data_IF_852179749922
#
_entry.id   IF_852179749922
#
_cell.length_a   1.000
_cell.length_b   1.000
_cell.length_c   1.000
_cell.angle_alpha   90.00
_cell.angle_beta   90.00
_cell.angle_gamma   90.00
#
_symmetry.space_group_name_H-M   'P 1'
#
loop_
_entity.id
_entity.type
_entity.pdbx_description
1 polymer ?
#
# COMPACT_ATOMS: atom_id res chain seq x y z
N UNK A 1 2.79 -14.37 14.79
CA UNK A 1 2.62 -13.94 13.24
C UNK A 1 3.43 -13.44 12.70
N UNK A 2 4.17 -13.94 11.77
CA UNK A 2 4.84 -12.90 10.91
C UNK A 2 4.50 -11.46 10.28
N UNK A 3 4.72 -10.28 11.05
CA UNK A 3 3.44 -9.24 10.62
C UNK A 3 4.71 -8.97 8.71
N UNK A 4 3.99 -8.69 7.87
CA UNK A 4 4.44 -8.40 6.43
C UNK A 4 3.92 -7.15 6.73
N UNK A 5 4.18 -6.12 5.63
CA UNK A 5 3.81 -4.94 4.92
C UNK A 5 2.16 -4.28 5.18
N UNK A 6 1.69 -5.22 5.03
CA UNK A 6 0.06 -4.89 4.98
C UNK A 6 -0.40 -4.75 6.49
N UNK A 7 0.11 -5.59 7.24
CA UNK A 7 -0.23 -5.48 8.75
C UNK A 7 0.59 -4.35 9.66
N UNK A 8 1.85 -4.32 9.14
CA UNK A 8 2.41 -2.98 9.57
C UNK A 8 1.49 -1.60 8.57
N UNK A 9 1.02 -1.41 7.97
CA UNK A 9 0.89 -0.44 7.19
C UNK A 9 -0.99 -0.08 7.52
N UNK A 10 -1.77 -1.09 7.95
CA UNK A 10 -2.84 -0.75 8.57
C UNK A 10 -2.90 -1.07 10.13
N UNK A 11 -1.64 -1.24 10.88
CA UNK A 11 -1.40 -0.35 12.28
C UNK A 11 -0.73 0.24 12.61
N UNK A 12 0.41 0.73 13.00
CA UNK A 12 1.33 1.32 13.60
C UNK A 12 1.49 2.70 12.39
N UNK A 13 1.92 2.22 10.74
CA UNK A 13 1.89 3.32 10.17
C UNK A 13 0.60 3.97 10.29
N UNK A 14 -0.58 3.37 9.71
CA UNK A 14 -1.62 4.67 9.87
C UNK A 14 -2.20 5.32 10.66
N UNK A 15 -1.62 4.94 11.96
CA UNK A 15 -1.67 6.21 13.09
C UNK A 15 -0.75 7.28 13.11
N UNK A 16 0.23 7.26 12.31
CA UNK A 16 1.11 8.42 11.96
C UNK A 16 1.88 8.31 11.10
N UNK A 17 1.74 8.63 9.38
CA UNK A 17 2.17 7.84 8.27
C UNK A 17 3.13 9.08 8.08
N UNK A 18 2.73 10.58 8.47
CA UNK A 18 3.50 10.92 8.22
C UNK A 18 5.36 11.08 9.28
N UNK A 19 4.75 10.14 10.65
CA UNK A 19 6.17 10.09 10.91
C UNK A 19 7.52 9.10 9.97
N UNK A 20 6.63 8.20 9.35
CA UNK A 20 7.54 7.72 8.45
C UNK A 20 7.95 7.99 6.57
N UNK A 21 7.01 8.82 6.43
CA UNK A 21 7.09 9.39 5.06
C UNK A 21 7.53 10.96 5.49
N UNK A 22 7.42 11.34 6.16
CA UNK A 22 8.12 12.79 6.44
C UNK A 22 6.99 14.13 6.30
N UNK A 23 5.81 13.11 5.63
CA UNK A 23 4.66 14.40 5.83
C UNK A 23 3.66 13.23 5.03
N UNK A 24 1.88 13.36 5.15
CA UNK A 24 0.52 13.04 5.15
C UNK A 24 0.66 13.08 3.85
N UNK A 25 1.19 11.85 2.80
CA UNK A 25 1.50 12.01 1.69
C UNK A 25 1.15 10.65 0.97
N UNK A 26 0.13 10.20 -0.05
CA UNK A 26 0.66 9.54 -0.86
C UNK A 26 1.56 9.27 -1.87
N UNK A 27 2.22 10.38 -2.17
CA UNK A 27 2.88 10.44 -2.91
C UNK A 27 3.83 9.84 -2.86
N UNK A 28 4.69 9.72 -1.53
CA UNK A 28 5.65 9.63 -0.68
C UNK A 28 5.80 7.71 -0.99
N UNK A 29 4.69 7.16 -0.37
CA UNK A 29 4.36 6.04 -0.31
C UNK A 29 4.80 4.98 -0.93
N UNK A 30 5.37 5.29 -2.12
CA UNK A 30 5.82 4.52 -3.28
C UNK A 30 7.60 3.84 -3.37
N UNK A 31 8.10 5.40 -2.62
CA UNK A 31 9.74 5.51 -2.13
C UNK A 31 9.61 4.11 -0.68
N UNK A 32 9.05 4.31 0.21
CA UNK A 32 8.92 3.69 1.44
C UNK A 32 8.71 1.90 0.81
N UNK A 33 7.38 1.85 0.45
CA UNK A 33 7.13 0.25 -0.18
C UNK A 33 8.79 -0.24 -0.85
N UNK A 34 9.20 0.60 -1.83
CA UNK A 34 10.31 0.33 -2.48
C UNK A 34 11.32 -0.33 -1.38
N UNK A 35 11.81 0.57 -0.29
CA UNK A 35 12.84 0.73 0.32
C UNK A 35 12.47 -0.56 1.44
N UNK A 36 11.45 -0.68 1.85
CA UNK A 36 10.82 -2.38 2.68
C UNK A 36 10.79 -3.17 1.16
N UNK A 37 10.79 -3.69 -0.23
CA UNK A 37 11.13 -4.55 -0.75
C UNK A 37 12.07 -5.11 -0.47
N UNK A 38 13.30 -3.56 -1.17
CA UNK A 38 14.50 -4.13 -1.31
C UNK A 38 15.23 -4.68 0.56
N UNK A 39 14.68 -4.29 1.79
CA UNK A 39 15.01 -4.94 2.92
C UNK A 39 14.30 -6.30 2.95
N UNK A 40 13.33 -6.52 2.34
CA UNK A 40 12.97 -8.30 2.36
C UNK A 40 14.24 -8.82 1.07
N UNK A 41 14.25 -8.68 0.35
CA UNK A 41 14.93 -9.01 -0.96
C UNK A 41 16.48 -9.25 -0.03
N UNK A 42 17.37 -8.85 0.82
CA UNK A 42 18.31 -8.85 1.46
C UNK A 42 18.33 -9.55 2.96
N UNK A 43 16.92 -10.01 3.40
CA UNK A 43 17.06 -9.88 5.14
C UNK A 43 15.87 -10.93 4.86
N UNK A 44 14.81 -11.06 4.29
CA UNK A 44 13.71 -11.74 4.48
C UNK A 44 13.79 -13.51 3.38
N UNK A 45 14.57 -14.44 4.02
CA UNK A 45 14.63 -15.85 3.67
C UNK A 45 13.64 -16.08 3.08
N UNK A 46 12.48 -15.66 3.59
CA UNK A 46 10.92 -16.18 3.04
C UNK A 46 10.47 -15.85 1.84
N UNK A 47 10.65 -14.38 2.42
CA UNK A 47 9.96 -13.20 1.17
C UNK A 47 8.49 -12.95 1.03
N UNK A 48 7.84 -13.58 2.33
CA UNK A 48 6.62 -13.44 2.57
C UNK A 48 6.16 -11.98 2.80
N UNK A 49 7.22 -10.93 3.05
CA UNK A 49 6.63 -9.25 4.04
C UNK A 49 5.75 -9.02 2.82
N UNK A 50 6.42 -9.50 1.32
CA UNK A 50 5.62 -8.35 0.36
C UNK A 50 4.27 -9.04 -0.37
N UNK A 51 4.20 -10.42 -0.02
CA UNK A 51 2.55 -11.83 -0.80
C UNK A 51 1.75 -10.96 -0.46
N UNK A 52 1.39 -10.66 0.32
CA UNK A 52 -0.29 -9.57 0.55
C UNK A 52 -0.26 -8.15 -0.22
N UNK A 53 1.06 -7.17 -0.12
CA UNK A 53 0.91 -6.39 -0.77
C UNK A 53 1.13 -6.42 -2.12
N UNK A 54 1.74 -7.42 -2.88
CA UNK A 54 1.71 -7.67 -4.21
C UNK A 54 0.29 -8.41 -4.62
N UNK A 55 -0.54 -8.98 -3.58
CA UNK A 55 -1.71 -9.60 -4.13
C UNK A 55 -2.52 -8.37 -4.16
N UNK A 56 -2.83 -7.15 -2.86
CA UNK A 56 -3.53 -6.21 -3.25
C UNK A 56 -3.17 -5.44 -3.93
N UNK A 57 -1.99 -5.33 -5.09
CA UNK A 57 -1.78 -4.50 -6.15
C UNK A 57 -2.58 -4.80 -7.22
N UNK A 58 -2.66 -6.35 -7.51
CA UNK A 58 -3.25 -7.22 -8.57
C UNK A 58 -4.79 -7.11 -8.03
N UNK A 59 -5.43 -7.18 -6.95
CA UNK A 59 -6.46 -6.52 -6.66
C UNK A 59 -6.99 -5.54 -6.81
N UNK A 60 -6.70 -4.36 -6.46
CA UNK A 60 -6.74 -3.04 -6.99
C UNK A 60 -6.62 -3.10 -8.55
N UNK A 61 -6.19 -3.40 -9.70
CA UNK A 61 -6.01 -3.31 -11.20
C UNK A 61 -7.07 -4.06 -11.22
N UNK A 62 -7.58 -5.17 -11.17
CA UNK A 62 -8.67 -5.96 -10.80
C UNK A 62 -10.10 -5.50 -10.92
N UNK A 63 -10.20 -4.50 -9.48
CA UNK A 63 -11.65 -4.08 -9.36
C UNK A 63 -11.73 -2.38 -10.03
N UNK A 64 -10.92 -1.86 -10.71
CA UNK A 64 -11.09 -0.62 -11.09
C UNK A 64 -10.71 -0.21 -12.86
N UNK A 65 -10.23 -1.84 -13.29
CA UNK A 65 -10.08 -1.49 -14.89
C UNK A 65 -9.40 -0.43 -15.56
N UNK A 66 -8.18 0.36 -14.25
CA UNK A 66 -7.04 1.04 -14.44
C UNK A 66 -6.49 0.78 -15.63
N UNK A 67 -6.58 1.34 -17.36
CA UNK A 67 -5.03 1.09 -17.83
C UNK A 67 -3.88 0.71 -17.22
N UNK A 68 -2.84 0.17 -17.23
CA UNK A 68 -1.89 -0.55 -16.69
C UNK A 68 -0.80 0.81 -16.24
N UNK A 69 -1.20 1.57 -15.17
CA UNK A 69 -0.58 2.30 -15.15
C UNK A 69 0.38 2.38 -14.97
N UNK A 70 1.95 3.29 -14.65
CA UNK A 70 3.16 3.60 -14.58
C UNK A 70 3.09 3.86 -12.49
N UNK A 71 2.10 4.08 -12.15
CA UNK A 71 2.46 3.96 -10.85
C UNK A 71 1.05 3.46 -10.28
N UNK A 72 1.01 2.28 -9.44
CA UNK A 72 -0.31 2.16 -8.55
C UNK A 72 -0.81 3.26 -7.43
N UNK A 73 -0.07 4.03 -7.44
CA UNK A 73 -0.78 4.81 -6.24
C UNK A 73 -1.72 6.00 -7.23
N UNK A 74 -1.94 5.61 -8.90
CA UNK A 74 -2.62 6.97 -9.80
C UNK A 74 -3.97 6.66 -9.16
N UNK A 75 -4.54 5.38 -9.14
CA UNK A 75 -6.07 5.36 -9.34
C UNK A 75 -6.64 5.95 -7.87
N UNK A 76 -5.92 6.07 -6.89
CA UNK A 76 -6.29 6.08 -5.63
C UNK A 76 -6.02 8.51 -5.97
N UNK A 77 -5.18 8.57 -6.49
CA UNK A 77 -4.68 10.18 -6.90
C UNK A 77 -5.95 10.58 -7.87
N UNK A 78 -6.27 9.80 -8.49
CA UNK A 78 -7.31 9.76 -10.07
C UNK A 78 -8.80 10.26 -8.91
N UNK A 79 -8.77 9.29 -8.16
CA UNK A 79 -10.40 8.76 -7.69
C UNK A 79 -10.26 10.39 -6.27
N UNK A 80 -9.29 11.02 -5.82
CA UNK A 80 -9.14 11.67 -5.20
C UNK A 80 -9.17 13.09 -5.63
N UNK A 81 -9.52 13.33 -6.89
CA UNK A 81 -9.12 14.49 -8.03
C UNK A 81 -7.94 15.19 -7.13
N UNK A 82 -6.96 14.43 -7.37
CA UNK A 82 -5.89 14.39 -7.24
C UNK A 82 -5.48 15.19 -5.51
N UNK A 83 -5.88 15.24 -4.63
CA UNK A 83 -5.81 15.32 -3.66
C UNK A 83 -4.61 14.59 -2.95
N UNK A 84 -3.90 14.53 -2.50
CA UNK A 84 -2.41 13.45 -1.99
C UNK A 84 -2.99 12.95 -0.88
N UNK A 85 -3.54 13.82 0.07
CA UNK A 85 -3.81 13.07 1.63
C UNK A 85 -5.08 12.50 1.78
N UNK A 86 -6.11 13.10 0.76
CA UNK A 86 -7.39 12.29 0.61
C UNK A 86 -6.87 10.84 0.14
N UNK A 87 -6.06 10.47 -0.92
CA UNK A 87 -5.47 9.86 -1.69
C UNK A 87 -5.51 8.82 -1.10
N UNK A 88 -4.23 9.17 0.08
CA UNK A 88 -3.94 8.44 1.28
C UNK A 88 -5.03 7.57 2.16
N UNK A 89 -5.75 8.28 2.24
CA UNK A 89 -6.95 7.79 3.02
C UNK A 89 -7.34 6.90 2.54
N UNK A 90 -7.63 7.40 0.71
CA UNK A 90 -8.72 6.01 -0.24
C UNK A 90 -7.40 4.78 0.14
N UNK A 91 -6.25 4.87 -0.05
CA UNK A 91 -5.71 3.85 0.09
C UNK A 91 -5.66 2.63 0.74
N UNK A 92 -5.70 3.43 2.76
CA UNK A 92 -5.67 2.60 3.44
C UNK A 92 -7.82 1.88 3.43
N UNK A 93 -8.45 2.87 3.09
CA UNK A 93 -9.20 2.30 2.76
C UNK A 93 -9.49 0.98 2.01
N UNK A 94 -8.90 1.34 1.01
CA UNK A 94 -9.21 0.16 0.01
C UNK A 94 -8.32 -0.99 0.89
N UNK A 95 -7.47 -0.85 1.39
CA UNK A 95 -6.10 -1.72 2.16
C UNK A 95 -6.86 -2.67 2.68
N UNK A 96 -7.62 -1.82 3.76
CA UNK A 96 -8.45 -2.67 4.73
C UNK A 96 -10.15 -3.59 3.91
N UNK A 97 -10.74 -3.10 3.13
CA UNK A 97 -11.14 -3.82 2.28
C UNK A 97 -10.90 -4.97 1.65
N UNK A 98 -9.56 -5.12 0.88
CA UNK A 98 -8.69 -6.29 0.69
C UNK A 98 -8.39 -7.13 1.70
N UNK A 99 -7.63 -6.60 2.67
CA UNK A 99 -7.78 -7.62 4.18
C UNK A 99 -8.93 -8.45 4.54
N UNK A 100 -9.96 -7.32 4.22
CA UNK A 100 -11.81 -7.99 5.32
C UNK A 100 -12.12 -9.09 3.95
N UNK A 101 -11.91 -9.12 3.06
CA UNK A 101 -12.26 -9.92 1.61
C UNK A 101 -11.65 -11.36 1.23
N UNK A 102 -10.22 -10.51 1.50
CA UNK A 102 -8.94 -12.26 1.72
C UNK A 102 -9.26 -12.95 3.16
N UNK A 103 -9.98 -12.48 4.31
CA UNK A 103 -10.26 -13.01 5.37
C UNK A 103 -11.74 -13.88 5.16
N UNK A 104 -12.17 -13.79 4.32
CA UNK A 104 -13.17 -14.94 3.87
C UNK A 104 -13.41 -16.27 3.32
#
# INVERSE_FOLDING_TARGET
>A
MKRDLVDFLLSEFRKRPGMYLGDYSLSKLPTFVAGFMVACSFYDESKTGMDRFSQFHDWVETRHSFERSSSWTMPFLEMSNNDDQAALDLFFSELEKFVDESSR
#
